data_IF_321115403448
#
_entry.id   IF_321115403448
#
_cell.length_a   1.000
_cell.length_b   1.000
_cell.length_c   1.000
_cell.angle_alpha   90.00
_cell.angle_beta   90.00
_cell.angle_gamma   90.00
#
_symmetry.space_group_name_H-M   'P 1'
#
loop_
_entity.id
_entity.type
_entity.pdbx_description
1 polymer ?
#
# COMPACT_ATOMS: atom_id res chain seq x y z
N UNK A 1 -33.88 -3.93 -21.15
CA UNK A 1 -34.21 -2.10 -20.94
C UNK A 1 -34.42 -1.83 -19.60
N UNK A 2 -33.63 -0.86 -19.28
CA UNK A 2 -33.11 -0.26 -17.87
C UNK A 2 -34.09 1.29 -17.67
N UNK A 3 -34.17 1.61 -18.68
CA UNK A 3 -35.00 3.43 -18.80
C UNK A 3 -35.69 3.61 -17.90
N UNK A 4 -36.93 2.74 -17.93
CA UNK A 4 -37.80 3.42 -16.54
C UNK A 4 -37.82 2.93 -15.57
N UNK A 5 -36.80 1.84 -14.98
CA UNK A 5 -36.09 1.89 -13.64
C UNK A 5 -35.38 2.38 -13.57
N UNK A 6 -34.60 2.38 -13.88
CA UNK A 6 -32.86 3.15 -13.29
C UNK A 6 -33.13 4.78 -13.67
N UNK A 7 -33.24 5.68 -12.79
CA UNK A 7 -32.40 6.85 -12.31
C UNK A 7 -30.86 6.97 -12.55
N UNK A 8 -30.46 7.65 -13.32
CA UNK A 8 -28.54 8.38 -12.98
C UNK A 8 -28.66 9.42 -13.59
N UNK A 9 -28.30 9.95 -12.80
CA UNK A 9 -27.62 11.36 -13.00
C UNK A 9 -26.37 11.54 -12.37
N UNK A 10 -25.96 12.80 -13.57
CA UNK A 10 -23.91 12.86 -13.20
C UNK A 10 -23.84 14.08 -12.63
N UNK A 11 -22.78 14.58 -11.72
CA UNK A 11 -22.30 15.83 -11.25
C UNK A 11 -22.19 17.15 -12.04
N UNK A 12 -21.55 16.12 -13.35
CA UNK A 12 -21.71 17.81 -14.05
C UNK A 12 -23.08 18.27 -14.64
N UNK A 13 -24.10 17.12 -14.55
CA UNK A 13 -26.10 17.64 -15.26
C UNK A 13 -26.29 18.67 -13.82
N UNK A 14 -26.01 18.40 -12.86
CA UNK A 14 -26.14 18.91 -11.71
C UNK A 14 -25.98 20.11 -11.08
N UNK A 15 -24.33 20.43 -11.29
CA UNK A 15 -23.56 21.21 -10.33
C UNK A 15 -22.89 22.16 -11.43
N UNK A 16 -22.79 22.93 -11.64
CA UNK A 16 -22.54 23.76 -12.98
C UNK A 16 -21.02 24.30 -12.36
N UNK A 17 -20.64 24.61 -10.98
CA UNK A 17 -19.34 25.35 -10.68
C UNK A 17 -18.55 24.04 -9.71
N UNK A 18 -18.49 22.98 -9.60
CA UNK A 18 -18.22 22.14 -9.05
C UNK A 18 -16.58 22.06 -9.59
N UNK A 19 -15.58 21.85 -8.49
CA UNK A 19 -14.57 22.16 -9.39
C UNK A 19 -14.29 20.73 -10.14
N UNK A 20 -13.25 20.52 -11.31
CA UNK A 20 -12.82 19.29 -11.82
C UNK A 20 -12.21 18.45 -11.07
N UNK A 21 -12.33 16.88 -11.32
CA UNK A 21 -11.50 15.80 -10.23
C UNK A 21 -10.32 15.63 -11.74
N UNK A 22 -9.01 15.93 -11.20
CA UNK A 22 -8.15 15.39 -11.83
C UNK A 22 -7.77 14.02 -11.09
N UNK A 23 -7.50 13.01 -12.23
CA UNK A 23 -6.82 11.53 -11.42
C UNK A 23 -5.17 11.71 -12.02
N UNK A 24 -4.54 11.78 -10.70
CA UNK A 24 -2.74 11.38 -11.36
C UNK A 24 -2.29 10.10 -11.19
N UNK A 25 -2.10 9.13 -11.52
CA UNK A 25 -1.10 8.18 -11.53
C UNK A 25 0.19 8.11 -11.21
N UNK A 26 0.34 8.14 -9.98
CA UNK A 26 2.00 7.89 -9.72
C UNK A 26 2.61 6.46 -9.51
N UNK A 27 4.02 6.32 -10.34
CA UNK A 27 4.36 5.41 -10.70
C UNK A 27 5.67 4.96 -9.82
N UNK A 28 6.01 4.00 -8.94
CA UNK A 28 6.82 4.40 -8.31
C UNK A 28 7.85 3.20 -8.63
N UNK A 29 9.26 3.02 -8.33
CA UNK A 29 10.05 1.76 -8.33
C UNK A 29 10.33 0.88 -6.75
N UNK A 30 10.71 -0.31 -7.17
CA UNK A 30 10.59 -1.37 -6.15
C UNK A 30 12.01 -0.98 -5.52
N UNK A 31 11.89 -1.05 -4.07
CA UNK A 31 13.18 -1.25 -3.79
C UNK A 31 13.90 -2.07 -4.04
N UNK A 32 15.22 -2.75 -3.67
CA UNK A 32 15.97 -3.75 -3.55
C UNK A 32 15.81 -4.81 -2.53
N UNK A 33 15.38 -4.66 -1.27
CA UNK A 33 14.51 -5.74 -1.08
C UNK A 33 12.99 -6.25 -1.48
N UNK A 34 12.38 -5.54 -1.87
CA UNK A 34 11.18 -5.87 -2.92
C UNK A 34 11.58 -6.56 -3.93
N UNK A 35 12.33 -6.11 -4.68
CA UNK A 35 12.58 -6.78 -5.79
C UNK A 35 13.41 -8.10 -6.16
N UNK A 36 14.55 -8.10 -4.52
CA UNK A 36 14.67 -9.29 -4.29
C UNK A 36 13.60 -10.35 -3.77
N UNK A 37 12.28 -9.77 -2.99
CA UNK A 37 11.61 -10.88 -2.67
C UNK A 37 10.44 -11.22 -3.98
N UNK A 38 10.15 -10.46 -4.57
CA UNK A 38 9.80 -10.20 -6.07
C UNK A 38 9.88 -11.26 -7.29
N UNK A 39 11.19 -11.40 -7.11
CA UNK A 39 11.90 -12.50 -8.15
C UNK A 39 12.06 -14.05 -7.10
N UNK A 40 12.11 -13.83 -6.21
CA UNK A 40 11.23 -15.16 -5.49
C UNK A 40 10.00 -16.20 -5.59
N UNK A 41 8.92 -14.70 -5.73
CA UNK A 41 8.13 -15.08 -5.91
C UNK A 41 7.32 -15.41 -7.33
N UNK A 42 7.91 -14.66 -8.41
CA UNK A 42 8.39 -15.47 -9.57
C UNK A 42 8.88 -17.01 -10.12
N UNK A 43 10.29 -16.98 -9.40
CA UNK A 43 10.99 -18.54 -9.72
C UNK A 43 10.14 -19.43 -8.41
N UNK A 44 9.46 -19.19 -7.88
CA UNK A 44 8.30 -19.93 -7.46
C UNK A 44 9.43 -20.92 -5.95
N UNK A 45 10.01 -20.03 -5.31
CA UNK A 45 11.36 -20.50 -4.62
C UNK A 45 10.40 -20.83 -3.17
N UNK A 46 9.81 -21.81 -2.64
CA UNK A 46 9.14 -22.17 -1.63
C UNK A 46 10.49 -21.98 -0.51
N UNK A 47 11.22 -22.13 -0.43
CA UNK A 47 12.65 -22.54 0.85
C UNK A 47 12.88 -20.89 1.17
N UNK A 48 13.06 -19.94 0.26
CA UNK A 48 13.60 -18.98 -0.18
C UNK A 48 12.38 -17.99 0.79
N UNK A 49 11.22 -18.39 0.91
CA UNK A 49 9.83 -17.63 1.19
C UNK A 49 9.70 -18.45 2.75
N UNK A 50 9.12 -19.49 2.11
CA UNK A 50 8.87 -19.85 4.34
C UNK A 50 9.81 -19.72 4.82
N UNK A 51 9.83 -19.97 6.42
CA UNK A 51 10.75 -19.99 7.38
C UNK A 51 10.20 -21.45 7.68
N UNK A 52 11.91 -22.23 8.15
CA UNK A 52 11.75 -23.85 8.34
C UNK A 52 11.14 -23.91 9.56
N UNK A 53 10.33 -23.39 10.36
CA UNK A 53 9.63 -22.90 11.72
C UNK A 53 8.44 -23.60 11.65
N UNK A 54 7.77 -24.03 11.06
CA UNK A 54 6.06 -24.75 10.77
C UNK A 54 5.37 -23.37 11.04
N UNK A 55 5.58 -22.34 10.66
CA UNK A 55 4.67 -21.80 10.76
C UNK A 55 3.52 -21.41 9.17
N UNK A 56 2.73 -20.19 9.06
CA UNK A 56 2.10 -20.28 8.27
C UNK A 56 2.81 -20.25 6.98
N UNK A 57 2.48 -21.19 6.37
CA UNK A 57 3.32 -21.34 4.75
C UNK A 57 2.87 -20.17 3.42
N UNK A 58 3.61 -19.52 3.21
CA UNK A 58 3.25 -19.47 2.19
C UNK A 58 3.00 -20.02 0.97
N UNK A 59 1.62 -20.25 0.66
CA UNK A 59 1.18 -21.19 -0.45
C UNK A 59 0.97 -20.53 -1.68
N UNK A 60 2.15 -20.13 -2.43
CA UNK A 60 2.08 -19.70 -3.79
C UNK A 60 0.65 -20.47 -5.33
N UNK A 61 0.01 -20.50 -4.65
CA UNK A 61 -1.40 -20.78 -5.02
C UNK A 61 -1.67 -19.67 -6.24
N UNK A 62 -1.76 -18.20 -4.89
CA UNK A 62 -2.01 -17.12 -5.87
C UNK A 62 -1.01 -16.16 -6.24
N UNK A 63 -0.38 -16.73 -7.08
CA UNK A 63 1.22 -15.66 -7.26
C UNK A 63 0.61 -14.47 -7.63
N UNK A 64 -0.19 -14.29 -7.90
CA UNK A 64 -0.75 -12.61 -8.40
C UNK A 64 -1.04 -11.56 -7.14
N UNK A 65 -2.04 -12.60 -6.33
CA UNK A 65 -1.71 -12.07 -4.60
C UNK A 65 -0.58 -11.68 -3.91
N UNK A 66 0.13 -12.48 -4.24
CA UNK A 66 1.54 -12.41 -3.08
C UNK A 66 2.64 -11.61 -3.88
N UNK A 67 2.31 -11.51 -5.08
CA UNK A 67 3.05 -10.28 -6.29
C UNK A 67 2.68 -8.83 -5.33
N UNK A 68 1.33 -8.53 -5.52
CA UNK A 68 0.50 -7.49 -4.68
C UNK A 68 0.99 -7.60 -3.14
N UNK A 69 0.84 -8.08 -2.66
CA UNK A 69 1.93 -7.97 -1.43
C UNK A 69 2.86 -7.52 -0.97
N UNK A 70 3.63 -7.98 -1.48
CA UNK A 70 5.56 -7.88 -1.95
C UNK A 70 5.43 -6.37 -2.33
N UNK A 71 4.85 -5.77 -3.52
CA UNK A 71 4.71 -4.65 -4.04
C UNK A 71 4.25 -3.31 -2.87
N UNK A 72 3.17 -3.87 -2.36
CA UNK A 72 3.05 -2.82 -0.98
C UNK A 72 4.11 -2.83 0.31
N UNK A 73 4.34 -4.15 0.70
CA UNK A 73 5.11 -4.00 1.85
C UNK A 73 5.56 -5.64 1.95
N UNK A 74 7.11 -5.69 1.60
CA UNK A 74 7.56 -7.36 1.97
C UNK A 74 7.46 -7.79 3.31
N UNK A 75 7.13 -6.97 4.36
CA UNK A 75 7.15 -7.59 5.45
C UNK A 75 5.72 -8.27 5.61
N UNK A 76 4.94 -8.44 5.16
CA UNK A 76 3.47 -9.48 4.80
C UNK A 76 4.15 -10.73 5.07
N UNK A 77 5.49 -10.80 4.63
CA UNK A 77 6.22 -12.47 4.22
C UNK A 77 6.44 -12.96 5.46
N UNK A 78 6.37 -13.70 6.05
CA UNK A 78 6.80 -14.36 7.53
C UNK A 78 8.12 -14.59 7.74
N UNK A 79 8.91 -14.73 6.99
CA UNK A 79 10.66 -14.92 6.26
C UNK A 79 11.15 -13.13 6.44
N UNK A 80 10.60 -12.05 6.07
CA UNK A 80 10.90 -10.78 5.84
C UNK A 80 10.64 -10.31 7.37
N UNK A 81 9.27 -10.66 8.03
CA UNK A 81 8.80 -9.76 9.33
C UNK A 81 10.31 -10.35 10.46
N UNK A 82 10.75 -11.60 10.39
CA UNK A 82 11.30 -12.15 11.17
C UNK A 82 12.83 -11.24 11.20
N UNK A 83 13.22 -10.85 9.77
CA UNK A 83 14.58 -10.04 9.95
C UNK A 83 13.72 -8.40 10.30
N UNK A 84 13.33 -8.29 10.33
CA UNK A 84 12.24 -6.42 10.96
C UNK A 84 13.15 -6.51 12.46
N UNK A 85 12.87 -7.92 12.70
CA UNK A 85 13.21 -7.57 14.43
C UNK A 85 15.04 -6.90 15.11
N UNK A 86 15.69 -7.41 13.84
CA UNK A 86 17.25 -7.04 13.68
C UNK A 86 17.71 -5.82 12.98
N UNK A 87 16.91 -5.03 12.63
CA UNK A 87 17.11 -3.72 11.97
C UNK A 87 15.86 -2.62 12.13
N UNK A 88 16.41 -1.34 12.50
CA UNK A 88 15.78 -0.42 13.58
C UNK A 88 14.96 0.74 12.21
N UNK A 89 15.89 0.33 11.14
CA UNK A 89 15.81 1.49 10.03
C UNK A 89 14.57 0.52 9.15
N UNK A 90 13.81 0.44 9.61
CA UNK A 90 12.69 -0.65 8.49
C UNK A 90 11.80 0.26 7.26
N UNK A 91 11.79 1.71 7.71
CA UNK A 91 10.96 2.48 6.67
C UNK A 91 11.74 3.04 5.27
N UNK A 92 13.30 2.93 5.22
CA UNK A 92 14.14 3.81 4.37
C UNK A 92 13.60 2.53 3.10
N UNK A 93 13.72 1.18 3.28
CA UNK A 93 13.33 -0.02 2.15
C UNK A 93 12.23 0.10 1.90
N UNK A 94 11.36 0.92 1.81
CA UNK A 94 10.50 0.87 0.76
C UNK A 94 10.03 2.02 0.27
N UNK A 95 10.01 2.18 -1.56
CA UNK A 95 10.01 3.01 -2.02
C UNK A 95 8.35 3.68 -1.91
N UNK A 96 7.25 3.14 -1.99
CA UNK A 96 6.26 3.42 -1.48
C UNK A 96 6.08 4.84 -0.23
N UNK A 97 6.98 3.98 0.91
CA UNK A 97 6.93 4.94 2.03
C UNK A 97 8.09 6.43 1.92
N UNK A 98 8.85 6.43 0.76
CA UNK A 98 9.60 7.51 0.83
C UNK A 98 8.58 8.43 -0.26
N UNK A 99 7.93 7.99 -1.20
CA UNK A 99 7.31 9.09 -2.11
C UNK A 99 5.67 9.37 -1.55
N UNK A 100 5.52 8.38 -0.38
CA UNK A 100 3.94 8.97 0.08
C UNK A 100 4.92 9.90 0.99
N UNK A 101 5.93 9.78 1.92
CA UNK A 101 6.33 10.66 2.83
C UNK A 101 6.75 12.43 2.29
N UNK A 102 7.39 12.03 0.60
CA UNK A 102 7.33 13.83 0.26
C UNK A 102 6.13 14.57 -0.41
N UNK A 103 4.97 13.66 -1.00
CA UNK A 103 3.65 13.90 -0.80
C UNK A 103 2.90 14.63 0.29
N UNK A 104 3.18 13.98 1.38
CA UNK A 104 2.66 14.02 3.01
C UNK A 104 3.35 15.66 2.82
N UNK A 105 4.44 15.88 3.19
CA UNK A 105 5.18 17.10 3.10
C UNK A 105 4.97 18.52 2.38
N UNK A 106 4.85 17.98 1.32
CA UNK A 106 4.31 18.80 0.03
C UNK A 106 2.48 19.07 0.36
N UNK A 107 1.96 17.87 0.98
CA UNK A 107 0.51 18.44 1.23
C UNK A 107 0.17 19.24 1.97
N UNK A 108 1.08 18.91 3.44
CA UNK A 108 1.00 19.51 4.67
C UNK A 108 1.14 21.20 4.88
N UNK A 109 2.61 21.43 3.81
CA UNK A 109 2.92 22.63 3.70
C UNK A 109 1.57 23.81 3.00
N UNK A 110 1.04 22.91 2.26
CA UNK A 110 -0.25 23.86 1.38
C UNK A 110 -1.40 23.34 2.56
N UNK A 111 -1.04 23.09 3.23
CA UNK A 111 -2.33 22.98 4.50
C UNK A 111 -3.99 21.96 3.91
N UNK A 112 -3.97 20.82 3.03
CA UNK A 112 -4.88 20.09 2.09
C UNK A 112 -5.09 19.15 3.55
N UNK A 113 -6.33 18.62 3.08
CA UNK A 113 -6.77 17.30 3.52
C UNK A 113 -6.43 16.74 2.80
N UNK A 114 -6.10 15.25 3.49
CA UNK A 114 -5.93 14.17 2.26
C UNK A 114 -7.03 12.67 3.19
N UNK A 115 -7.91 11.87 2.14
CA UNK A 115 -8.57 10.72 2.14
C UNK A 115 -7.28 9.50 1.83
N UNK A 116 -7.07 8.44 2.31
CA UNK A 116 -6.42 7.11 2.08
C UNK A 116 -6.95 6.22 1.62
N UNK A 117 -7.09 5.55 0.50
CA UNK A 117 -7.88 4.27 0.83
C UNK A 117 -6.71 3.19 0.78
N UNK A 118 -6.96 2.11 0.98
CA UNK A 118 -6.34 1.03 1.65
C UNK A 118 -7.14 -0.37 1.44
N UNK A 119 -6.74 -1.26 1.04
CA UNK A 119 -7.52 -2.56 0.58
C UNK A 119 -7.53 -3.59 1.45
N UNK A 120 -6.47 -3.44 2.40
CA UNK A 120 -6.01 -4.60 3.14
C UNK A 120 -5.44 -4.17 4.32
N UNK A 121 -6.58 -4.70 5.73
CA UNK A 121 -6.35 -3.93 7.13
C UNK A 121 -5.26 -3.69 7.59
N UNK A 122 -4.52 -4.73 7.09
CA UNK A 122 -2.69 -4.91 7.69
C UNK A 122 -2.05 -3.01 7.16
N UNK A 123 -2.23 -3.37 6.44
CA UNK A 123 -1.62 -1.46 5.79
C UNK A 123 -2.32 -0.30 6.19
N UNK A 124 -3.59 -0.55 6.96
CA UNK A 124 -3.77 0.78 8.00
C UNK A 124 -2.98 0.52 9.14
N UNK A 125 -2.65 -0.87 9.61
CA UNK A 125 -1.76 -0.61 10.95
C UNK A 125 -0.18 -0.51 10.51
N UNK A 126 -0.01 -0.57 9.48
CA UNK A 126 1.32 0.25 8.98
C UNK A 126 1.64 1.45 9.21
N UNK A 127 0.34 1.91 8.11
CA UNK A 127 0.42 3.45 8.46
C UNK A 127 0.01 4.26 9.60
N UNK A 128 -1.11 3.70 10.11
CA UNK A 128 -1.01 4.13 11.44
C UNK A 128 -0.09 4.15 12.54
N UNK A 129 1.11 3.03 12.36
CA UNK A 129 2.63 2.83 13.29
C UNK A 129 3.35 4.03 12.46
N UNK A 130 3.50 4.45 11.17
CA UNK A 130 4.10 5.54 10.61
C UNK A 130 3.41 6.98 10.85
N UNK A 131 2.28 7.22 10.77
CA UNK A 131 1.76 8.65 11.02
C UNK A 131 1.55 9.25 12.78
N UNK A 132 1.73 8.00 13.89
CA UNK A 132 2.25 8.27 15.23
C UNK A 132 3.37 7.96 15.46
N UNK A 133 4.30 8.49 14.58
CA UNK A 133 5.96 8.21 14.67
C UNK A 133 6.43 10.14 14.17
N UNK A 134 5.35 10.61 12.73
CA UNK A 134 5.45 11.89 12.81
C UNK A 134 4.42 12.87 12.90
N UNK A 135 3.65 12.66 14.28
CA UNK A 135 2.73 13.50 14.98
C UNK A 135 2.10 13.82 13.82
N UNK A 136 1.22 13.45 13.09
CA UNK A 136 -0.01 13.45 12.21
C UNK A 136 -1.11 13.22 12.94
N UNK A 137 -2.21 14.04 12.96
CA UNK A 137 -3.64 14.14 13.64
C UNK A 137 -4.19 13.24 12.85
N UNK A 138 -4.97 12.05 12.68
CA UNK A 138 -5.73 11.22 11.70
C UNK A 138 -6.51 10.49 12.42
N UNK A 139 -7.93 10.26 11.96
CA UNK A 139 -9.00 9.26 12.29
C UNK A 139 -8.94 8.14 11.49
N UNK A 140 -9.46 7.17 12.07
CA UNK A 140 -9.39 6.05 11.27
C UNK A 140 -11.11 5.76 11.03
N UNK A 141 -11.79 6.46 9.98
CA UNK A 141 -13.10 5.48 9.68
C UNK A 141 -13.19 4.33 8.97
#
# INVERSE_FOLDING_TARGET
MLGPHMLRRLKADVFKHMPSKTELIVRVELSPLQKKYYKFILTKNFDALNTKGGGNQVSLLNVVMDLKKCCNHPYLFPTAAIVRRQHKQIHHHLSIYSIFLIYMIYIYYFLFIIYIYCYIYIYIYVMYIYYKMYIYIYCIL
#
